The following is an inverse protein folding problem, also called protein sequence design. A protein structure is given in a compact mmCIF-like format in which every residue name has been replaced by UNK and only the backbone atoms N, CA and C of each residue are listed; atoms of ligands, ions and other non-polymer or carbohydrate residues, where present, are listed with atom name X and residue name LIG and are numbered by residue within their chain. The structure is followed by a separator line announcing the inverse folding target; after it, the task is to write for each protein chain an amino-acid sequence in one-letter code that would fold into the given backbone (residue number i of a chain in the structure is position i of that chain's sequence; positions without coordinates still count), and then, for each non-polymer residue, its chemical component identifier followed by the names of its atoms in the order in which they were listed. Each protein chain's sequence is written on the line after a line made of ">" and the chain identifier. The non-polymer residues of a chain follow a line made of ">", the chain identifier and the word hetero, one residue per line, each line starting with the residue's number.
data_IF_911139759165
#
_entry.id   IF_911139759165
#
_cell.length_a   1.000
_cell.length_b   1.000
_cell.length_c   1.000
_cell.angle_alpha   90.00
_cell.angle_beta   90.00
_cell.angle_gamma   90.00
#
_symmetry.space_group_name_H-M   'P 1'
#
loop_
_entity.id
_entity.type
_entity.pdbx_description
1 polymer ?
#
# COMPACT_ATOMS: atom_id res chain seq x y z
N UNK A 1 -17.51 -2.36 18.43
CA UNK A 1 -16.12 -3.06 17.01
C UNK A 1 -15.67 -1.62 16.67
N UNK A 2 -14.10 -1.70 17.73
CA UNK A 2 -13.70 -0.49 17.38
C UNK A 2 -12.92 -0.72 15.66
N UNK A 3 -12.76 0.10 15.11
CA UNK A 3 -12.97 -0.06 13.51
C UNK A 3 -11.05 0.27 13.46
N UNK A 4 -10.44 -0.84 13.33
CA UNK A 4 -8.96 -1.00 13.28
C UNK A 4 -8.23 -0.34 11.90
N UNK A 5 -9.21 0.67 10.84
CA UNK A 5 -7.94 1.16 10.44
C UNK A 5 -7.40 2.25 10.63
N UNK A 6 -7.17 2.51 11.46
CA UNK A 6 -5.83 3.71 11.86
C UNK A 6 -5.20 2.93 12.62
N UNK A 7 -4.54 1.52 12.60
CA UNK A 7 -3.58 1.07 13.32
C UNK A 7 -2.21 1.40 12.40
N UNK A 8 -2.15 1.30 11.14
CA UNK A 8 -1.10 1.40 10.72
C UNK A 8 -0.82 2.46 9.72
N UNK A 9 0.29 3.69 9.67
CA UNK A 9 0.55 4.08 8.59
C UNK A 9 1.22 4.05 7.61
N UNK A 10 0.85 4.25 6.42
CA UNK A 10 1.58 4.07 5.07
C UNK A 10 2.48 4.81 4.22
N UNK A 11 3.58 5.06 3.93
CA UNK A 11 4.10 6.21 3.39
C UNK A 11 4.57 5.60 2.37
N UNK A 12 3.93 6.54 0.99
CA UNK A 12 4.39 6.66 -0.10
C UNK A 12 5.64 6.69 -0.54
N UNK A 13 6.38 5.78 -1.37
CA UNK A 13 7.66 6.03 -1.98
C UNK A 13 7.18 6.15 -3.28
N UNK A 14 7.93 7.63 -3.98
CA UNK A 14 7.73 8.53 -4.78
C UNK A 14 8.86 7.46 -5.65
N UNK A 15 9.01 6.19 -6.42
CA UNK A 15 10.13 5.48 -7.23
C UNK A 15 9.57 6.32 -8.27
N UNK A 16 9.92 7.07 -9.84
CA UNK A 16 9.83 7.33 -10.78
C UNK A 16 10.41 5.96 -12.10
N UNK A 17 10.78 5.34 -11.28
CA UNK A 17 11.62 3.79 -12.22
C UNK A 17 10.54 2.14 -11.89
N UNK A 18 9.55 2.54 -10.68
CA UNK A 18 8.47 1.35 -10.29
C UNK A 18 7.05 1.40 -11.37
N UNK A 19 6.73 1.01 -11.38
CA UNK A 19 5.50 0.57 -12.35
C UNK A 19 4.02 0.75 -11.10
N UNK A 20 4.18 0.26 -10.09
CA UNK A 20 3.32 0.55 -9.38
C UNK A 20 4.15 1.87 -7.81
N UNK A 21 2.91 1.87 -7.25
CA UNK A 21 3.21 3.02 -6.28
C UNK A 21 3.94 1.76 -5.24
N UNK A 22 5.04 1.97 -4.72
CA UNK A 22 5.65 1.35 -3.51
C UNK A 22 5.62 1.34 -2.38
N UNK A 23 4.05 1.14 -1.12
CA UNK A 23 3.68 1.59 -0.32
C UNK A 23 5.09 1.18 0.94
N UNK A 24 5.12 1.85 1.69
CA UNK A 24 5.78 1.14 2.69
C UNK A 24 4.58 1.40 4.04
N UNK A 25 5.43 0.50 5.19
CA UNK A 25 4.84 0.34 6.33
C UNK A 25 5.56 1.41 7.43
N UNK A 26 4.62 1.99 8.04
CA UNK A 26 5.43 2.32 9.58
C UNK A 26 5.43 1.37 10.25
N UNK A 27 6.26 1.17 11.15
CA UNK A 27 5.94 0.16 12.38
C UNK A 27 5.10 0.93 13.85
N UNK A 28 4.19 0.57 14.17
CA UNK A 28 3.75 1.80 15.18
C UNK A 28 4.77 1.96 16.42
N UNK A 29 5.26 1.06 16.30
CA UNK A 29 6.09 1.07 18.09
C UNK A 29 7.25 1.78 18.06
N UNK A 30 8.18 1.52 16.48
CA UNK A 30 9.66 2.00 16.52
C UNK A 30 9.40 2.88 15.49
N UNK A 31 8.18 3.01 14.74
CA UNK A 31 8.31 4.15 13.57
C UNK A 31 9.20 3.64 12.44
N UNK A 32 10.06 2.46 12.06
CA UNK A 32 10.85 2.39 11.60
C UNK A 32 10.41 1.53 10.17
N UNK A 33 10.76 1.95 8.93
CA UNK A 33 9.86 1.40 7.51
C UNK A 33 10.55 0.29 7.56
N UNK A 34 8.68 -0.37 6.45
CA UNK A 34 9.07 -1.46 6.62
C UNK A 34 8.54 -2.04 5.00
N UNK A 35 9.25 -2.69 4.34
CA UNK A 35 8.53 -3.11 2.98
C UNK A 35 7.42 -4.48 2.95
N UNK A 36 6.45 -4.69 2.13
CA UNK A 36 6.04 -5.26 1.79
C UNK A 36 6.61 -6.93 2.45
N UNK A 37 7.36 -7.16 1.19
CA UNK A 37 8.41 -8.49 1.67
C UNK A 37 8.49 -8.88 3.09
N UNK A 38 8.68 -7.19 4.02
CA UNK A 38 9.33 -7.49 5.25
C UNK A 38 7.88 -7.65 6.33
N UNK A 39 6.87 -7.76 5.54
CA UNK A 39 5.38 -7.81 6.61
C UNK A 39 4.97 -9.42 6.31
N UNK A 40 5.23 -9.69 4.68
CA UNK A 40 4.75 -10.76 4.16
C UNK A 40 5.63 -11.90 4.62
N UNK A 41 6.81 -11.91 4.82
CA UNK A 41 7.88 -12.78 5.73
C UNK A 41 7.80 -12.93 6.77
N UNK A 42 8.02 -11.52 7.91
CA UNK A 42 7.83 -12.04 9.29
C UNK A 42 6.34 -11.37 9.92
N UNK A 43 6.29 -12.34 10.88
CA UNK A 43 4.59 -11.98 11.89
C UNK A 43 5.25 -10.75 12.93
N UNK A 44 6.53 -10.19 12.89
CA UNK A 44 6.55 -9.34 14.02
C UNK A 44 7.73 -8.75 13.23
N UNK A 45 7.69 -7.13 13.80
CA UNK A 45 8.63 -6.44 13.34
C UNK A 45 10.48 -6.75 13.43
N UNK A 46 11.04 -6.57 11.63
CA UNK A 46 12.27 -6.77 12.23
C UNK A 46 12.99 -6.77 13.42
N UNK A 47 12.74 -5.27 13.78
CA UNK A 47 14.12 -4.06 14.20
C UNK A 47 13.29 -4.09 15.97
N UNK A 48 12.22 -3.99 16.25
CA UNK A 48 11.76 -3.99 17.83
C UNK A 48 10.79 -5.30 18.48
N UNK A 49 10.69 -5.67 17.26
CA UNK A 49 9.50 -7.60 17.68
C UNK A 49 8.24 -7.12 17.81
N UNK A 50 7.72 -6.37 17.54
CA UNK A 50 6.35 -5.45 17.64
C UNK A 50 5.51 -6.74 16.89
N UNK A 51 4.57 -7.43 17.75
CA UNK A 51 3.88 -8.23 16.72
C UNK A 51 2.29 -7.42 15.95
N UNK A 52 2.67 -7.83 14.74
CA UNK A 52 1.85 -7.12 14.13
C UNK A 52 0.16 -7.46 14.15
N UNK A 53 0.05 -8.51 14.43
CA UNK A 53 -1.30 -9.65 14.74
C UNK A 53 -1.78 -10.08 13.40
N UNK A 54 -2.88 -10.52 12.90
CA UNK A 54 -3.69 -10.63 12.09
C UNK A 54 -4.28 -9.36 11.92
N UNK A 55 -4.29 -8.59 10.80
CA UNK A 55 -4.99 -7.41 10.45
C UNK A 55 -5.58 -7.48 8.84
N UNK A 56 -6.71 -6.74 8.80
CA UNK A 56 -7.13 -6.74 7.40
C UNK A 56 -6.45 -5.67 6.42
N UNK A 57 -5.81 -4.82 7.47
CA UNK A 57 -5.14 -3.62 6.56
C UNK A 57 -3.69 -3.95 5.95
N UNK A 58 -2.87 -4.78 6.82
CA UNK A 58 -2.01 -5.76 6.25
C UNK A 58 -1.66 -6.88 4.95
N UNK A 59 -3.45 -7.42 5.19
CA UNK A 59 -3.42 -8.27 4.13
C UNK A 59 -3.90 -7.67 2.93
N UNK A 60 -4.70 -6.68 2.87
CA UNK A 60 -5.11 -5.69 1.42
C UNK A 60 -3.69 -5.08 1.56
N UNK A 61 -2.91 -4.03 2.34
CA UNK A 61 -1.05 -4.02 1.63
C UNK A 61 -0.59 -4.79 1.15
N UNK A 62 -0.18 -6.14 1.40
CA UNK A 62 0.43 -7.54 0.61
C UNK A 62 -0.69 -7.40 -0.45
N UNK A 63 -1.73 -7.64 -0.73
CA UNK A 63 -2.55 -8.19 -1.73
C UNK A 63 -2.99 -7.29 -3.10
N UNK A 64 -3.25 -5.91 -2.61
CA UNK A 64 -2.86 -4.93 -2.92
C UNK A 64 -2.73 -4.86 -4.70
N UNK A 65 -1.15 -4.77 -5.14
CA UNK A 65 -0.31 -5.01 -5.94
C UNK A 65 -0.84 -6.01 -7.00
N UNK A 66 -0.75 -7.49 -6.25
CA UNK A 66 -1.05 -8.32 -6.70
C UNK A 66 -2.31 -8.46 -7.94
N UNK A 67 -3.56 -7.88 -6.89
CA UNK A 67 -4.97 -7.89 -7.67
C UNK A 67 -4.80 -6.73 -8.80
N UNK A 68 -4.08 -5.83 -8.28
CA UNK A 68 -4.03 -4.63 -9.35
C UNK A 68 -3.23 -5.22 -11.27
N UNK A 69 -2.15 -5.65 -10.62
CA UNK A 69 -1.55 -6.20 -11.81
C UNK A 69 -2.69 -7.14 -12.62
N UNK A 70 -3.38 -8.43 -11.35
CA UNK A 70 -4.05 -8.99 -12.41
C UNK A 70 -5.33 -8.21 -12.81
N UNK A 71 -5.80 -7.24 -12.36
CA UNK A 71 -7.30 -6.75 -12.93
C UNK A 71 -6.55 -6.36 -14.26
N UNK A 72 -5.53 -5.87 -13.98
CA UNK A 72 -5.22 -4.99 -15.53
C UNK A 72 -4.94 -5.76 -16.68
N UNK A 73 -4.65 -7.15 -16.42
CA UNK A 73 -4.71 -8.39 -17.43
C UNK A 73 -6.07 -8.62 -17.98
N UNK A 74 -7.33 -8.04 -17.39
CA UNK A 74 -8.37 -8.61 -17.70
C UNK A 74 -9.21 -7.92 -19.07
N UNK A 75 -9.31 -8.92 -19.95
CA UNK A 75 -10.77 -8.56 -20.95
C UNK A 75 -10.97 -7.40 -20.90
N UNK A 76 -10.82 -6.11 -21.27
CA UNK A 76 -12.04 -4.80 -21.24
C UNK A 76 -11.50 -4.43 -19.84
N UNK A 77 -10.45 -4.46 -19.59
CA UNK A 77 -10.36 -3.60 -18.00
C UNK A 77 -10.31 -2.12 -18.46
N UNK A 78 -10.20 -1.25 -18.34
CA UNK A 78 -10.02 0.24 -18.41
C UNK A 78 -9.95 0.45 -16.90
N UNK A 79 -8.61 0.93 -16.86
CA UNK A 79 -7.92 1.93 -15.51
C UNK A 79 -8.86 2.98 -15.83
N UNK A 80 -10.03 3.51 -14.41
CA UNK A 80 -9.87 4.87 -14.28
C UNK A 80 -8.42 5.26 -14.04
N UNK A 81 -8.14 6.55 -14.96
CA UNK A 81 -7.42 7.15 -14.36
C UNK A 81 -7.67 8.19 -13.41
N UNK A 82 -7.51 8.54 -12.25
CA UNK A 82 -8.30 9.66 -11.34
C UNK A 82 -7.80 10.80 -12.14
N UNK A 83 -9.02 11.54 -12.87
CA UNK A 83 -8.84 12.90 -13.45
C UNK A 83 -8.24 13.72 -12.32
N UNK A 84 -7.20 14.10 -12.79
CA UNK A 84 -6.53 15.34 -11.80
C UNK A 84 -7.02 16.25 -11.82
N UNK A 85 -8.01 16.73 -10.96
CA UNK A 85 -9.06 18.22 -11.49
C UNK A 85 -7.92 19.05 -11.70
N UNK A 86 -6.89 19.70 -11.71
CA UNK A 86 -6.00 21.03 -12.18
C UNK A 86 -6.16 20.57 -13.34
N UNK A 87 -6.05 19.21 -14.09
CA UNK A 87 -5.98 19.01 -15.93
C UNK A 87 -6.93 19.92 -16.58
N UNK A 88 -8.58 20.36 -16.53
CA UNK A 88 -9.58 20.43 -16.84
C UNK A 88 -9.44 22.20 -17.07
N UNK A 89 -8.70 23.10 -16.28
CA UNK A 89 -8.32 24.69 -15.82
C UNK A 89 -7.41 24.91 -17.25
N UNK A 90 -6.68 23.90 -17.53
CA UNK A 90 -5.56 24.86 -18.60
C UNK A 90 -6.40 24.66 -20.86
N UNK A 91 -7.80 24.09 -20.49
CA UNK A 91 -8.12 23.96 -22.16
C UNK A 91 -9.14 25.18 -22.03
N UNK A 92 -9.73 25.99 -21.15
CA UNK A 92 -10.22 27.41 -21.68
C UNK A 92 -9.85 28.39 -22.14
#
# INVERSE_FOLDING_TARGET
>A
MQNSRNKYQFQDIDNPQMVSLDHRLLCPQCHETLSRADIESYPHCPFCDHDFGKNEALEDFILEPLVDNWMRQQPGFKAQAEENPFQQMLDL
#
